data_IF_363967879033
#
_entry.id   IF_363967879033
#
_cell.length_a   1.000
_cell.length_b   1.000
_cell.length_c   1.000
_cell.angle_alpha   90.00
_cell.angle_beta   90.00
_cell.angle_gamma   90.00
#
_symmetry.space_group_name_H-M   'P 1'
#
loop_
_entity.id
_entity.type
_entity.pdbx_description
1 polymer ?
#
# COMPACT_ATOMS: atom_id res chain seq x y z
N UNK A 1 13.64 0.72 -8.44
CA UNK A 1 12.26 -0.04 -9.71
C UNK A 1 12.77 -0.44 -10.74
N UNK A 2 13.99 -0.04 -11.24
CA UNK A 2 14.46 -0.92 -12.70
C UNK A 2 15.43 -1.93 -12.42
N UNK A 3 15.52 -2.08 -11.18
CA UNK A 3 16.85 -3.20 -10.58
C UNK A 3 15.65 -4.00 -9.98
N UNK A 4 14.62 -4.03 -9.55
CA UNK A 4 13.62 -4.59 -8.89
C UNK A 4 12.64 -5.63 -9.99
N UNK A 5 12.36 -4.44 -11.40
CA UNK A 5 12.09 -5.10 -12.18
C UNK A 5 12.47 -5.92 -13.04
N UNK A 6 13.70 -5.71 -13.49
CA UNK A 6 14.81 -6.43 -14.40
C UNK A 6 15.35 -7.78 -13.43
N UNK A 7 15.03 -8.12 -11.97
CA UNK A 7 15.12 -9.07 -11.10
C UNK A 7 13.67 -10.27 -11.60
N UNK A 8 13.03 -9.36 -12.01
CA UNK A 8 11.52 -10.06 -12.11
C UNK A 8 11.31 -10.15 -13.67
N UNK A 9 12.26 -10.40 -14.41
CA UNK A 9 12.15 -10.03 -16.00
C UNK A 9 11.26 -8.98 -16.85
N UNK A 10 10.89 -8.20 -16.17
CA UNK A 10 10.49 -6.85 -16.67
C UNK A 10 11.08 -6.02 -17.53
N UNK A 11 11.08 -5.68 -18.79
CA UNK A 11 11.66 -5.02 -19.40
C UNK A 11 10.55 -3.21 -19.59
N UNK A 12 10.40 -2.53 -18.97
CA UNK A 12 9.72 -1.36 -18.96
C UNK A 12 10.13 0.14 -18.99
N UNK A 13 10.12 0.42 -19.80
CA UNK A 13 10.70 2.16 -20.17
C UNK A 13 9.65 2.71 -19.04
N UNK A 14 9.96 4.45 -18.50
CA UNK A 14 9.38 5.27 -17.73
C UNK A 14 8.90 6.35 -18.11
N UNK A 15 9.46 6.64 -19.67
CA UNK A 15 9.31 7.87 -20.39
C UNK A 15 8.58 8.34 -20.12
N UNK A 16 7.32 7.88 -19.85
CA UNK A 16 5.98 8.57 -19.91
C UNK A 16 5.40 9.11 -18.33
N UNK A 17 6.35 9.33 -17.60
CA UNK A 17 6.57 9.61 -16.09
C UNK A 17 6.48 11.17 -16.38
N UNK A 18 5.87 12.14 -15.82
CA UNK A 18 6.05 13.63 -16.21
C UNK A 18 6.36 14.06 -14.85
N UNK A 19 5.26 13.23 -13.96
CA UNK A 19 5.17 14.09 -12.58
C UNK A 19 5.10 12.95 -11.16
N UNK A 20 5.50 13.54 -10.21
CA UNK A 20 5.85 13.43 -8.85
C UNK A 20 4.86 12.08 -8.45
N UNK A 21 3.47 12.77 -8.49
CA UNK A 21 1.99 11.74 -8.29
C UNK A 21 2.17 10.31 -9.49
N UNK A 22 2.32 10.68 -10.44
CA UNK A 22 2.56 9.39 -11.40
C UNK A 22 3.54 8.32 -10.91
N UNK A 23 4.49 8.63 -10.69
CA UNK A 23 5.92 8.18 -10.34
C UNK A 23 5.28 7.60 -8.87
N UNK A 24 4.58 8.02 -7.59
CA UNK A 24 4.41 7.24 -6.58
C UNK A 24 3.67 6.34 -6.71
N UNK A 25 2.24 6.46 -7.89
CA UNK A 25 1.45 5.76 -8.16
C UNK A 25 1.85 4.35 -8.70
N UNK A 26 2.66 4.53 -9.67
CA UNK A 26 3.96 3.35 -10.15
C UNK A 26 4.75 3.03 -9.08
N UNK A 27 4.99 2.76 -8.77
CA UNK A 27 5.68 2.99 -7.22
C UNK A 27 4.95 1.92 -6.09
N UNK A 28 3.80 2.37 -5.62
CA UNK A 28 2.97 2.20 -4.97
C UNK A 28 2.46 0.68 -5.39
N UNK A 29 2.20 0.48 -7.13
CA UNK A 29 1.61 -0.87 -7.76
C UNK A 29 2.88 -1.43 -7.98
N UNK A 30 4.18 -1.65 -7.96
CA UNK A 30 5.12 -2.35 -7.60
C UNK A 30 5.45 -2.81 -6.58
N UNK A 31 5.38 -2.00 -5.50
CA UNK A 31 5.79 -2.38 -3.84
C UNK A 31 4.18 -3.55 -3.34
N UNK A 32 3.02 -3.14 -4.13
CA UNK A 32 1.92 -4.51 -3.80
C UNK A 32 2.28 -5.79 -4.85
N UNK A 33 2.93 -6.02 -5.85
CA UNK A 33 3.27 -7.22 -6.54
C UNK A 33 4.50 -7.40 -5.78
N UNK A 34 5.31 -6.80 -5.22
CA UNK A 34 6.67 -7.05 -4.70
C UNK A 34 5.99 -7.34 -3.61
N UNK A 35 5.61 -6.87 -1.88
CA UNK A 35 5.50 -7.82 -1.04
C UNK A 35 4.18 -8.16 -0.50
N UNK A 36 3.58 -8.99 -1.42
CA UNK A 36 2.25 -9.02 -1.48
C UNK A 36 2.48 -10.72 -0.45
N UNK A 37 2.24 -10.48 0.92
CA UNK A 37 1.67 -11.71 1.72
C UNK A 37 2.69 -11.52 2.89
N UNK A 38 3.62 -10.12 2.73
CA UNK A 38 4.87 -10.13 3.70
C UNK A 38 4.70 -9.01 4.78
N UNK A 39 3.04 -8.63 4.80
CA UNK A 39 2.62 -7.74 5.69
C UNK A 39 3.18 -6.25 5.74
N UNK A 40 3.68 -5.93 4.74
CA UNK A 40 4.25 -4.33 4.65
C UNK A 40 2.84 -3.46 3.64
N UNK A 41 2.62 -4.51 2.71
CA UNK A 41 1.59 -3.31 2.37
C UNK A 41 0.40 -2.59 2.89
N UNK A 42 0.05 -3.24 4.59
CA UNK A 42 -0.90 -2.49 4.92
C UNK A 42 -0.46 -1.02 5.62
N UNK A 43 0.88 -1.09 5.77
CA UNK A 43 1.75 -0.38 6.51
C UNK A 43 2.03 0.74 5.63
N UNK A 44 2.23 0.23 4.16
CA UNK A 44 2.68 1.31 3.41
C UNK A 44 1.75 2.10 2.84
N UNK A 45 0.04 1.82 3.18
CA UNK A 45 -0.90 2.53 2.74
C UNK A 45 -1.13 3.83 3.83
N UNK A 46 -1.06 2.73 5.17
CA UNK A 46 -1.35 3.70 6.09
C UNK A 46 0.06 5.12 6.84
N UNK A 47 1.22 4.65 6.27
CA UNK A 47 2.28 6.22 6.12
C UNK A 47 2.11 6.66 5.25
N UNK A 48 1.55 6.36 4.10
CA UNK A 48 1.02 7.59 2.28
C UNK A 48 0.14 8.48 3.16
N UNK A 49 -1.06 8.08 3.78
CA UNK A 49 -2.58 8.48 4.26
C UNK A 49 -2.88 8.11 2.68
N UNK A 50 -2.92 7.04 2.00
CA UNK A 50 -3.38 6.41 1.13
C UNK A 50 -4.82 6.07 1.02
N UNK A 51 -6.24 5.48 1.09
CA UNK A 51 -7.08 5.03 0.25
C UNK A 51 -6.29 3.54 0.58
N UNK A 52 -7.06 2.35 0.82
CA UNK A 52 -6.96 1.05 1.16
C UNK A 52 -7.80 0.69 0.03
N UNK A 53 -7.59 -0.16 -0.87
CA UNK A 53 -8.16 -0.49 -2.16
C UNK A 53 -9.67 -1.74 -1.02
N UNK A 54 -10.15 -1.23 -1.76
CA UNK A 54 -11.59 -2.63 -1.16
C UNK A 54 -11.29 -4.23 -1.79
N UNK A 55 -11.65 -5.37 -1.11
CA UNK A 55 -11.28 -6.75 -2.02
C UNK A 55 -12.07 -6.82 -2.93
N UNK A 56 -13.55 -6.46 -2.97
CA UNK A 56 -14.30 -6.14 -3.64
C UNK A 56 -14.91 -5.07 -4.70
N UNK A 57 -15.57 -5.10 -5.35
CA UNK A 57 -16.20 -4.34 -6.17
C UNK A 57 -17.77 -3.30 -5.40
N UNK A 58 -17.99 -4.18 -4.91
CA UNK A 58 -19.29 -3.77 -4.00
C UNK A 58 -18.99 -3.26 -2.96
N UNK A 59 -17.49 -2.94 -2.38
CA UNK A 59 -17.08 -2.19 -0.98
C UNK A 59 -16.17 -0.99 -1.16
N UNK A 60 -16.86 -0.43 -0.57
CA UNK A 60 -16.01 1.25 -0.99
C UNK A 60 -14.12 1.06 -0.08
N UNK A 61 -13.31 1.72 -0.99
CA UNK A 61 -11.85 2.00 0.24
C UNK A 61 -11.75 2.31 1.10
N UNK A 62 -11.14 1.91 2.01
CA UNK A 62 -11.21 2.55 3.32
C UNK A 62 -9.87 3.84 3.65
N UNK A 63 -10.90 4.74 4.66
CA UNK A 63 -10.29 5.96 4.44
C UNK A 63 -8.56 5.27 5.58
N UNK A 64 -7.46 6.07 5.64
CA UNK A 64 -6.33 5.12 6.71
C UNK A 64 -6.44 6.06 7.71
N UNK A 65 -7.97 6.41 8.51
CA UNK A 65 -8.04 6.94 10.21
C UNK A 65 -7.97 6.16 11.03
N UNK A 66 -7.64 6.42 11.93
CA UNK A 66 -7.09 5.81 13.24
C UNK A 66 -7.84 4.69 13.56
N UNK A 67 -9.37 4.97 13.69
CA UNK A 67 -10.22 3.84 13.69
C UNK A 67 -10.29 3.10 12.80
N UNK A 68 -10.09 3.05 11.79
CA UNK A 68 -9.61 1.92 10.62
C UNK A 68 -8.23 0.90 10.42
N UNK A 69 -7.40 1.59 11.29
CA UNK A 69 -6.07 1.56 11.00
C UNK A 69 -4.92 1.22 12.65
N UNK A 70 -5.40 1.57 13.56
CA UNK A 70 -5.25 1.14 14.51
C UNK A 70 -6.15 0.13 15.86
N UNK A 71 -5.59 -1.25 15.81
CA UNK A 71 -6.27 -2.03 16.78
C UNK A 71 -6.33 -1.75 17.72
N UNK A 72 -7.51 -1.52 18.70
CA UNK A 72 -8.05 -1.13 19.79
C UNK A 72 -7.07 -1.86 21.02
N UNK A 73 -6.91 -0.89 22.13
CA UNK A 73 -6.87 -1.72 23.25
C UNK A 73 -6.83 -2.84 23.79
N UNK A 74 -6.84 -4.13 24.08
CA UNK A 74 -6.94 -5.11 24.87
C UNK A 74 -7.95 -4.99 25.69
N UNK A 75 -9.26 -5.34 26.08
CA UNK A 75 -9.97 -5.11 27.68
C UNK A 75 -8.52 -5.48 28.45
N UNK A 76 -8.13 -6.78 28.68
CA UNK A 76 -7.02 -7.46 29.81
C UNK A 76 -6.53 -6.60 30.05
N UNK A 77 -5.79 -5.20 29.25
CA UNK A 77 -4.85 -4.66 29.59
C UNK A 77 -5.15 -3.14 30.09
N UNK A 78 -7.10 -3.44 30.45
CA UNK A 78 -7.79 -1.98 31.08
C UNK A 78 -8.23 -2.30 32.24
N UNK A 79 -8.39 -3.48 32.53
CA UNK A 79 -8.79 -3.55 33.88
C UNK A 79 -7.58 -3.58 34.89
N UNK A 80 -7.23 -2.12 35.64
CA UNK A 80 -6.63 -2.28 36.83
C UNK A 80 -7.24 -1.53 37.93
#
# INVERSE_FOLDING_TARGET
MELVKKGRGISKKFDNVTNKSEFIDLLVNDARREFLGEGQIFYMYKRLNRLIPASSYYSSDILPTDENVVLPKPDSESNI
#
